data_IF_636803171304
#
_entry.id   IF_636803171304
#
_cell.length_a   1.000
_cell.length_b   1.000
_cell.length_c   1.000
_cell.angle_alpha   90.00
_cell.angle_beta   90.00
_cell.angle_gamma   90.00
#
_symmetry.space_group_name_H-M   'P 1'
#
loop_
_entity.id
_entity.type
_entity.pdbx_description
1 polymer ?
#
# COMPACT_ATOMS: atom_id res chain seq x y z
N UNK A 1 21.85 -50.41 16.27
CA UNK A 1 20.49 -50.44 16.51
C UNK A 1 21.26 -49.11 18.03
N UNK A 2 20.11 -48.27 18.20
CA UNK A 2 20.31 -47.36 19.46
C UNK A 2 19.95 -48.37 20.27
N UNK A 3 20.34 -47.98 21.92
CA UNK A 3 19.56 -48.41 22.40
C UNK A 3 18.43 -48.01 22.89
N UNK A 4 17.61 -48.83 23.90
CA UNK A 4 16.61 -48.38 24.33
C UNK A 4 16.64 -47.20 25.28
N UNK A 5 16.59 -46.31 25.66
CA UNK A 5 16.86 -45.15 26.86
C UNK A 5 17.59 -44.26 26.46
N UNK A 6 18.52 -44.54 25.69
CA UNK A 6 19.18 -43.65 24.92
C UNK A 6 19.17 -42.61 23.71
N UNK A 7 17.93 -41.55 24.07
CA UNK A 7 17.63 -40.67 23.45
C UNK A 7 18.81 -40.46 22.28
N UNK A 8 19.31 -40.17 21.17
CA UNK A 8 19.95 -39.57 20.40
C UNK A 8 20.20 -37.96 21.07
N UNK A 9 21.17 -37.45 21.64
CA UNK A 9 21.15 -35.95 21.76
C UNK A 9 20.41 -35.15 20.07
N UNK A 10 21.35 -35.78 18.79
CA UNK A 10 20.31 -35.18 17.63
C UNK A 10 18.94 -35.06 17.71
N UNK A 11 18.24 -35.79 18.18
CA UNK A 11 16.61 -35.86 18.20
C UNK A 11 16.12 -35.34 19.81
N UNK A 12 16.22 -35.18 20.62
CA UNK A 12 15.91 -34.44 21.50
C UNK A 12 15.03 -32.44 21.07
N UNK A 13 13.72 -33.30 20.76
CA UNK A 13 13.03 -32.13 21.04
C UNK A 13 13.27 -31.39 22.39
N UNK A 14 13.99 -30.94 22.29
CA UNK A 14 13.84 -29.56 23.65
C UNK A 14 12.44 -29.18 23.21
N UNK A 15 11.51 -28.52 23.34
CA UNK A 15 10.44 -27.86 23.65
C UNK A 15 10.93 -26.59 24.30
N UNK A 16 11.67 -25.79 23.22
CA UNK A 16 11.97 -24.70 24.20
C UNK A 16 10.51 -23.51 23.99
N UNK A 17 10.63 -23.26 25.80
CA UNK A 17 9.56 -22.25 26.06
C UNK A 17 9.69 -21.04 25.12
N UNK A 18 10.42 -20.62 24.74
CA UNK A 18 10.82 -19.37 23.93
C UNK A 18 9.21 -18.81 22.71
N UNK A 19 8.76 -20.41 22.38
CA UNK A 19 7.89 -19.83 20.99
C UNK A 19 8.94 -19.06 20.01
N UNK A 20 9.97 -19.05 19.44
CA UNK A 20 9.99 -18.22 19.06
C UNK A 20 10.36 -18.48 17.65
N UNK A 21 9.51 -17.70 16.94
CA UNK A 21 9.77 -17.30 15.37
C UNK A 21 11.04 -17.37 14.74
N UNK A 22 11.69 -18.78 15.19
CA UNK A 22 13.40 -18.30 14.14
C UNK A 22 13.25 -18.25 12.44
N UNK A 23 13.95 -17.17 12.10
CA UNK A 23 13.95 -16.94 10.68
C UNK A 23 12.55 -16.11 10.29
N UNK A 24 11.68 -16.58 10.77
CA UNK A 24 10.61 -15.81 10.20
C UNK A 24 9.66 -16.80 8.94
N UNK A 25 9.92 -18.28 9.47
CA UNK A 25 9.16 -19.21 8.56
C UNK A 25 8.02 -19.62 8.65
N UNK A 26 7.54 -19.29 10.15
CA UNK A 26 5.89 -19.50 10.24
C UNK A 26 5.17 -18.22 9.96
N UNK A 27 4.06 -18.49 9.47
CA UNK A 27 3.05 -17.08 9.30
C UNK A 27 2.89 -16.68 10.33
N UNK A 28 3.24 -15.27 10.62
CA UNK A 28 2.29 -14.57 11.69
C UNK A 28 1.69 -13.49 11.22
N UNK A 29 0.75 -13.16 11.99
CA UNK A 29 -0.87 -11.76 11.81
C UNK A 29 -0.17 -11.25 13.26
N UNK A 30 -0.41 -9.88 12.89
CA UNK A 30 -1.20 -8.88 13.47
C UNK A 30 -2.01 -8.23 13.10
N UNK A 31 -2.96 -7.91 14.47
CA UNK A 31 -4.12 -7.12 14.07
C UNK A 31 -3.90 -5.82 14.59
N UNK A 32 -3.40 -4.80 13.49
CA UNK A 32 -3.58 -3.73 13.82
C UNK A 32 -4.68 -2.51 13.67
N UNK A 33 -5.82 -3.04 13.89
CA UNK A 33 -7.42 -2.56 13.80
C UNK A 33 -7.24 -1.47 15.00
N UNK A 34 -7.05 -2.15 16.12
CA UNK A 34 -7.26 -0.81 17.36
C UNK A 34 -5.75 0.31 16.93
N UNK A 35 -5.06 -0.02 16.97
CA UNK A 35 -4.32 1.03 16.95
C UNK A 35 -4.40 2.07 15.35
N UNK A 36 -4.67 1.17 14.25
CA UNK A 36 -5.29 2.06 12.68
C UNK A 36 -6.44 3.06 13.45
N UNK A 37 -7.51 2.60 13.90
CA UNK A 37 -8.72 3.44 14.61
C UNK A 37 -7.82 4.78 15.41
N UNK A 38 -6.75 4.47 16.25
CA UNK A 38 -6.79 5.53 16.86
C UNK A 38 -5.60 6.52 15.82
N UNK A 39 -4.94 5.89 15.19
CA UNK A 39 -3.85 6.95 14.13
C UNK A 39 -4.76 7.61 13.00
N UNK A 40 -5.76 7.10 12.61
CA UNK A 40 -7.18 7.65 11.92
C UNK A 40 -7.47 8.91 12.37
N UNK A 41 -8.04 8.47 13.52
CA UNK A 41 -8.65 9.29 13.99
C UNK A 41 -7.68 10.65 14.52
N UNK A 42 -6.42 10.30 15.28
CA UNK A 42 -5.99 11.28 15.47
C UNK A 42 -5.49 12.49 14.52
N UNK A 43 -5.08 11.64 13.41
CA UNK A 43 -4.52 12.65 12.35
C UNK A 43 -5.93 13.33 11.59
N UNK A 44 -7.10 13.01 11.85
CA UNK A 44 -8.13 13.75 11.21
C UNK A 44 -8.48 15.21 12.07
N UNK A 45 -8.80 14.58 13.50
CA UNK A 45 -8.81 15.72 14.41
C UNK A 45 -8.01 16.69 14.39
N UNK A 46 -6.59 16.65 13.87
CA UNK A 46 -5.26 17.42 13.36
C UNK A 46 -5.80 18.35 12.60
N UNK A 47 -6.69 18.17 11.24
CA UNK A 47 -7.23 18.72 10.58
C UNK A 47 -7.77 20.51 10.36
N UNK A 48 -7.46 20.89 10.12
CA UNK A 48 -7.59 22.66 10.20
C UNK A 48 -7.25 22.99 8.54
N UNK A 49 -7.93 23.96 8.28
CA UNK A 49 -8.23 24.66 7.05
C UNK A 49 -8.27 26.22 7.18
N UNK A 50 -7.46 26.90 6.69
CA UNK A 50 -7.55 28.50 6.30
C UNK A 50 -7.44 29.09 4.84
N UNK A 51 -8.17 29.80 4.76
CA UNK A 51 -8.70 30.83 3.53
C UNK A 51 -9.46 31.64 3.58
N UNK A 52 -9.43 32.21 2.76
CA UNK A 52 -10.02 33.71 2.34
C UNK A 52 -11.67 33.56 2.86
N UNK A 53 -12.06 32.22 2.46
CA UNK A 53 -13.51 32.63 3.09
C UNK A 53 -14.10 32.37 4.97
N UNK A 54 -12.69 31.59 5.57
CA UNK A 54 -13.04 31.80 6.74
C UNK A 54 -12.08 30.59 7.42
N UNK A 55 -12.41 29.83 8.60
CA UNK A 55 -11.86 28.53 8.93
C UNK A 55 -12.59 27.01 9.31
N UNK A 56 -12.10 26.21 8.47
CA UNK A 56 -12.88 25.02 8.49
C UNK A 56 -11.91 24.06 9.62
N UNK A 57 -12.54 23.37 10.42
CA UNK A 57 -11.64 22.30 11.02
C UNK A 57 -12.42 21.02 10.94
N UNK A 58 -12.13 20.08 11.12
CA UNK A 58 -12.64 18.67 11.40
C UNK A 58 -12.79 18.72 12.64
N UNK A 59 -14.07 18.61 13.65
CA UNK A 59 -14.46 18.07 15.20
C UNK A 59 -14.39 16.88 15.52
N UNK A 60 -14.80 16.37 14.93
CA UNK A 60 -15.14 14.70 15.17
C UNK A 60 -15.53 13.09 13.87
N UNK A 61 -15.06 12.65 14.53
CA UNK A 61 -14.87 11.69 13.47
C UNK A 61 -15.76 10.78 13.96
N UNK A 62 -17.01 10.20 13.00
CA UNK A 62 -18.08 9.68 14.13
C UNK A 62 -17.81 8.12 13.58
N UNK A 63 -17.52 7.77 12.80
CA UNK A 63 -17.13 6.42 12.37
C UNK A 63 -15.76 6.06 11.67
N UNK A 64 -15.18 4.53 12.28
CA UNK A 64 -14.27 4.28 11.40
C UNK A 64 -14.23 2.76 11.42
N UNK A 65 -15.24 2.40 10.44
CA UNK A 65 -15.97 0.81 10.29
C UNK A 65 -14.22 0.19 9.28
N UNK A 66 -14.07 -0.64 9.24
CA UNK A 66 -12.96 -1.36 8.42
C UNK A 66 -11.59 -2.12 9.62
N UNK A 67 -11.03 -2.95 8.93
CA UNK A 67 -9.87 -3.68 9.78
C UNK A 67 -8.44 -3.77 8.68
N UNK A 68 -7.50 -4.00 9.92
CA UNK A 68 -6.49 -3.93 9.05
C UNK A 68 -5.13 -4.75 10.23
N UNK A 69 -4.62 -5.69 9.41
CA UNK A 69 -3.73 -6.82 9.71
C UNK A 69 -2.36 -6.46 8.73
N UNK A 70 -1.65 -7.04 9.58
CA UNK A 70 -0.25 -7.46 9.04
C UNK A 70 0.26 -8.26 9.02
N UNK A 71 0.83 -9.18 7.91
CA UNK A 71 0.85 -10.79 7.63
C UNK A 71 2.46 -10.74 7.43
N UNK A 72 3.59 -11.39 7.95
CA UNK A 72 4.84 -11.57 7.71
C UNK A 72 4.96 -13.05 7.28
N UNK A 73 5.47 -13.15 6.23
CA UNK A 73 6.24 -14.10 5.13
C UNK A 73 7.40 -14.28 4.80
N UNK A 74 8.28 -15.18 5.39
CA UNK A 74 9.72 -14.78 5.15
C UNK A 74 10.47 -13.35 5.25
N UNK A 75 10.06 -12.34 6.21
CA UNK A 75 10.55 -11.41 6.16
C UNK A 75 10.26 -10.65 4.93
N UNK A 76 9.31 -10.67 4.56
CA UNK A 76 8.52 -10.10 3.93
C UNK A 76 6.77 -9.24 4.63
N UNK A 77 6.84 -7.99 5.06
CA UNK A 77 5.43 -7.62 5.70
C UNK A 77 4.69 -7.38 4.55
N UNK A 78 3.43 -8.45 4.51
CA UNK A 78 2.36 -8.08 3.93
C UNK A 78 1.21 -6.96 4.76
N UNK A 79 0.80 -5.83 3.74
CA UNK A 79 -0.14 -5.13 4.70
C UNK A 79 -1.52 -4.91 3.70
N UNK A 80 -2.76 -5.16 4.98
CA UNK A 80 -3.90 -5.58 4.62
C UNK A 80 -4.81 -4.83 5.29
N UNK A 81 -5.29 -3.57 4.70
CA UNK A 81 -6.24 -2.98 5.30
C UNK A 81 -7.40 -2.06 4.41
N UNK A 82 -8.57 -2.29 4.71
CA UNK A 82 -9.89 -1.57 4.53
C UNK A 82 -10.81 -0.79 5.70
N UNK A 83 -10.70 0.12 4.97
CA UNK A 83 -11.61 1.63 6.19
C UNK A 83 -12.97 1.90 5.38
N UNK A 84 -13.74 2.79 6.02
CA UNK A 84 -14.27 3.26 5.94
C UNK A 84 -14.55 4.14 6.67
N UNK A 85 -14.60 6.01 6.23
CA UNK A 85 -14.28 6.75 7.66
C UNK A 85 -15.56 7.92 7.13
N UNK A 86 -15.63 7.99 8.37
CA UNK A 86 -16.77 9.07 8.60
C UNK A 86 -16.33 10.35 9.32
N UNK A 87 -16.40 11.42 8.97
CA UNK A 87 -16.16 12.67 10.04
C UNK A 87 -17.08 13.75 9.84
N UNK A 88 -17.23 15.17 11.06
CA UNK A 88 -17.98 15.76 11.14
C UNK A 88 -16.47 16.92 11.03
N UNK A 89 -17.14 17.81 10.11
CA UNK A 89 -16.21 19.13 9.99
C UNK A 89 -16.91 20.27 10.51
N UNK A 90 -16.68 21.32 11.01
CA UNK A 90 -17.33 22.74 11.22
C UNK A 90 -16.26 24.00 10.76
N UNK A 91 -17.17 24.73 9.65
CA UNK A 91 -16.61 26.26 9.32
C UNK A 91 -17.19 27.08 10.25
N UNK A 92 -16.02 28.41 10.11
CA UNK A 92 -16.57 29.66 10.74
C UNK A 92 -16.04 30.33 9.62
N UNK A 93 -17.03 31.47 8.80
CA UNK A 93 -16.60 32.50 8.07
C UNK A 93 -16.42 33.69 8.72
N UNK A 94 -15.92 34.31 7.84
CA UNK A 94 -15.51 36.17 8.80
C UNK A 94 -16.34 36.60 9.47
N UNK A 95 -17.83 36.46 8.99
CA UNK A 95 -18.64 36.71 9.86
C UNK A 95 -19.02 36.53 10.96
N UNK A 96 -18.07 35.24 11.32
CA UNK A 96 -18.32 34.37 12.90
C UNK A 96 -19.06 33.68 12.85
N UNK A 97 -20.04 33.28 11.76
CA UNK A 97 -21.37 32.14 11.51
C UNK A 97 -20.53 30.79 11.70
N UNK A 98 -21.07 29.37 12.12
CA UNK A 98 -20.92 28.39 12.18
C UNK A 98 -21.48 27.50 11.19
N UNK A 99 -20.89 26.79 10.25
CA UNK A 99 -21.47 26.12 10.13
C UNK A 99 -21.08 24.80 10.03
N UNK A 100 -21.71 23.65 9.96
CA UNK A 100 -21.28 21.96 10.41
C UNK A 100 -21.27 21.14 8.66
N UNK A 101 -20.73 20.12 8.67
CA UNK A 101 -20.65 19.26 7.12
C UNK A 101 -20.19 17.96 8.31
N UNK A 102 -20.45 17.08 6.81
CA UNK A 102 -19.73 15.59 6.98
C UNK A 102 -18.52 15.26 5.68
N UNK A 103 -17.66 14.90 6.09
CA UNK A 103 -16.94 14.09 5.26
C UNK A 103 -16.41 12.33 5.55
N UNK A 104 -17.06 12.15 4.41
CA UNK A 104 -17.07 10.81 3.94
C UNK A 104 -16.01 9.97 3.02
N UNK A 105 -15.06 8.72 3.36
CA UNK A 105 -14.11 8.29 2.70
C UNK A 105 -14.64 6.72 2.76
N UNK A 106 -14.91 6.28 1.62
CA UNK A 106 -15.59 5.07 1.27
C UNK A 106 -14.64 3.76 1.39
N UNK A 107 -13.29 4.38 0.80
CA UNK A 107 -12.55 3.30 -0.11
C UNK A 107 -10.83 3.63 0.07
N UNK A 108 -10.89 3.70 1.59
CA UNK A 108 -9.55 3.53 2.01
C UNK A 108 -8.66 2.34 1.82
N UNK A 109 -8.13 1.78 1.11
CA UNK A 109 -8.09 0.60 1.15
C UNK A 109 -6.06 0.06 0.83
N UNK A 110 -5.33 -1.04 1.22
CA UNK A 110 -4.34 -1.43 0.50
C UNK A 110 -4.40 -1.18 -1.07
N UNK A 111 -5.55 -1.46 -1.68
CA UNK A 111 -5.81 -2.03 -3.32
C UNK A 111 -5.79 -0.53 -3.94
N UNK A 112 -6.19 0.64 -3.36
CA UNK A 112 -6.49 1.89 -3.48
C UNK A 112 -5.45 2.73 -3.22
N UNK A 113 -4.59 3.45 -4.56
CA UNK A 113 -3.78 4.73 -4.32
C UNK A 113 -4.46 5.70 -3.60
N UNK A 114 -3.75 6.06 -2.82
CA UNK A 114 -3.85 7.69 -2.21
C UNK A 114 -4.39 8.81 -3.47
N UNK A 115 -3.45 8.33 -4.18
CA UNK A 115 -4.82 9.94 -5.37
C UNK A 115 -6.17 9.35 -5.98
N UNK A 116 -6.75 7.98 -5.77
CA UNK A 116 -7.58 7.63 -5.92
C UNK A 116 -8.78 7.25 -4.77
N UNK A 117 -8.31 8.31 -4.00
CA UNK A 117 -9.13 8.32 -2.85
C UNK A 117 -10.73 8.68 -3.07
N UNK A 118 -12.05 8.91 -2.64
CA UNK A 118 -13.14 9.14 -3.14
C UNK A 118 -13.73 9.94 -1.49
N UNK A 119 -13.30 11.11 -1.49
CA UNK A 119 -13.66 12.14 -0.37
C UNK A 119 -14.35 12.89 -1.24
N UNK A 120 -15.85 12.42 -0.03
CA UNK A 120 -17.18 13.09 -0.31
C UNK A 120 -16.91 14.39 0.90
N UNK A 121 -16.92 15.47 0.38
CA UNK A 121 -17.36 16.27 1.66
C UNK A 121 -19.00 17.25 0.94
N UNK A 122 -19.58 17.29 2.72
CA UNK A 122 -20.94 17.82 1.85
C UNK A 122 -21.25 18.54 3.11
N UNK A 123 -22.31 19.51 2.82
CA UNK A 123 -22.87 20.26 4.43
C UNK A 123 -24.46 19.38 4.98
N UNK A 124 -24.02 19.87 6.35
CA UNK A 124 -25.56 18.71 6.54
C UNK A 124 -26.74 19.38 6.41
N UNK A 125 -27.86 19.22 6.23
CA UNK A 125 -28.88 19.36 5.46
C UNK A 125 -29.69 20.41 5.88
N UNK A 126 -29.71 20.91 7.29
CA UNK A 126 -30.32 21.77 7.67
C UNK A 126 -29.37 23.37 7.54
N UNK A 127 -28.38 22.89 7.12
CA UNK A 127 -27.43 24.12 7.12
C UNK A 127 -27.34 25.16 5.01
N UNK A 128 -27.68 26.40 4.92
CA UNK A 128 -27.86 27.25 3.61
C UNK A 128 -25.92 26.55 2.86
N UNK A 129 -26.29 26.59 1.46
CA UNK A 129 -24.54 26.57 0.89
C UNK A 129 -23.90 27.41 0.89
N UNK A 130 -22.73 27.25 1.89
CA UNK A 130 -21.63 28.33 1.71
C UNK A 130 -20.24 27.62 0.75
N UNK A 131 -19.72 28.88 0.62
CA UNK A 131 -18.16 28.80 -0.62
C UNK A 131 -17.27 28.06 0.62
N UNK A 132 -17.57 28.02 2.12
CA UNK A 132 -16.52 27.00 2.91
C UNK A 132 -16.62 25.82 2.82
N UNK A 133 -17.84 24.89 2.11
CA UNK A 133 -17.96 23.61 1.27
C UNK A 133 -16.51 23.66 0.23
N UNK A 134 -16.83 24.11 -0.58
CA UNK A 134 -15.77 24.68 -1.67
C UNK A 134 -14.20 24.73 -1.44
N UNK A 135 -13.82 25.65 -0.51
CA UNK A 135 -12.83 25.79 0.52
C UNK A 135 -12.29 24.27 1.09
N UNK A 136 -13.09 23.38 1.61
CA UNK A 136 -12.94 22.20 2.00
C UNK A 136 -12.70 21.55 0.87
N UNK A 137 -13.73 21.00 -0.16
CA UNK A 137 -13.48 20.03 -1.33
C UNK A 137 -11.74 20.97 -1.71
N UNK A 138 -11.50 21.58 -2.16
CA UNK A 138 -10.42 22.09 -2.70
C UNK A 138 -8.72 21.77 -1.88
N UNK A 139 -9.08 22.33 -0.76
CA UNK A 139 -8.08 22.18 0.36
C UNK A 139 -8.53 21.42 1.47
N UNK A 140 -9.18 20.83 2.01
CA UNK A 140 -9.64 20.20 2.76
C UNK A 140 -9.09 19.11 2.47
N UNK A 141 -9.70 18.18 1.28
CA UNK A 141 -9.41 17.31 0.57
C UNK A 141 -7.84 16.82 0.72
N UNK A 142 -6.74 17.71 0.29
CA UNK A 142 -5.79 17.75 -0.30
C UNK A 142 -5.17 17.43 1.42
N UNK A 143 -5.18 18.31 2.49
CA UNK A 143 -4.98 17.90 3.94
C UNK A 143 -5.80 16.19 4.06
N UNK A 144 -6.94 16.08 4.14
CA UNK A 144 -7.14 15.24 4.13
C UNK A 144 -6.25 13.38 3.49
N UNK A 145 -6.06 13.68 2.13
CA UNK A 145 -4.73 12.60 1.89
C UNK A 145 -3.87 12.90 2.11
N UNK A 146 -3.20 13.89 2.39
CA UNK A 146 -2.15 13.88 3.09
C UNK A 146 -1.94 13.00 4.07
N UNK A 147 -2.77 13.41 5.33
CA UNK A 147 -2.93 13.00 6.51
C UNK A 147 -3.37 11.10 6.65
N UNK A 148 -4.06 10.87 5.60
CA UNK A 148 -4.17 9.41 5.61
C UNK A 148 -2.92 8.50 4.41
N UNK A 149 -2.15 9.25 3.80
CA UNK A 149 -0.96 9.04 3.48
C UNK A 149 0.25 8.76 4.34
N UNK A 150 -0.09 9.82 5.82
CA UNK A 150 0.89 9.76 7.01
C UNK A 150 0.40 8.91 7.81
N UNK A 151 -0.92 8.02 7.65
CA UNK A 151 -1.36 7.09 8.67
C UNK A 151 -0.89 5.96 8.00
N UNK A 152 -0.84 5.75 6.80
CA UNK A 152 0.16 4.42 5.46
C UNK A 152 1.31 4.42 5.91
N UNK A 153 2.52 5.65 6.12
CA UNK A 153 3.31 5.67 6.25
C UNK A 153 3.85 5.17 7.96
N UNK A 154 2.96 5.82 9.19
CA UNK A 154 3.13 5.16 10.22
C UNK A 154 2.89 3.76 10.48
N UNK A 155 1.54 3.33 9.86
CA UNK A 155 1.43 1.60 9.98
C UNK A 155 2.90 1.15 9.26
N UNK A 156 3.69 1.32 8.00
CA UNK A 156 4.66 0.74 7.95
C UNK A 156 5.86 0.90 8.73
N UNK A 157 5.96 1.93 9.48
CA UNK A 157 7.21 2.28 10.66
C UNK A 157 6.91 1.72 11.65
N UNK A 158 6.19 2.47 12.41
CA UNK A 158 5.76 2.32 13.94
C UNK A 158 5.17 1.10 14.17
N UNK A 159 3.70 0.63 13.60
CA UNK A 159 3.47 -0.07 14.02
C UNK A 159 4.15 -1.83 13.64
N UNK A 160 5.14 -1.59 12.45
CA UNK A 160 5.82 -3.14 12.06
C UNK A 160 7.35 -2.49 12.68
N UNK A 161 8.01 -2.06 13.91
CA UNK A 161 8.63 -2.06 14.52
C UNK A 161 8.29 -3.03 15.08
N UNK A 162 9.97 -3.91 15.46
CA UNK A 162 10.31 -5.42 16.13
C UNK A 162 9.32 -6.26 15.55
N UNK A 163 8.37 -6.52 14.08
CA UNK A 163 8.04 -7.42 14.27
C UNK A 163 8.96 -8.10 12.73
N UNK A 164 9.84 -8.07 12.79
CA UNK A 164 10.88 -8.83 11.80
C UNK A 164 12.34 -8.97 12.54
N UNK A 165 12.49 -9.82 13.41
CA UNK A 165 13.94 -10.04 14.42
C UNK A 165 14.52 -9.63 12.94
N UNK A 166 16.03 -8.80 13.64
CA UNK A 166 17.50 -8.20 13.31
C UNK A 166 17.86 -9.82 12.81
N UNK A 167 17.99 -9.80 11.76
CA UNK A 167 18.63 -11.12 10.74
C UNK A 167 20.12 -10.30 10.33
N UNK A 168 21.31 -10.65 11.03
CA UNK A 168 22.77 -10.10 11.24
C UNK A 168 23.32 -9.21 9.69
N UNK A 169 22.56 -9.64 8.60
CA UNK A 169 23.06 -8.97 7.32
C UNK A 169 22.07 -8.01 6.41
N UNK A 170 21.56 -7.73 7.91
CA UNK A 170 20.42 -6.08 7.60
C UNK A 170 21.64 -4.67 7.19
N UNK A 171 22.60 -4.56 7.40
CA UNK A 171 23.75 -3.97 6.95
C UNK A 171 23.75 -3.17 5.10
N UNK A 172 23.01 -3.41 4.52
CA UNK A 172 22.79 -2.67 3.69
C UNK A 172 21.88 -2.86 2.67
N UNK A 173 20.55 -2.25 2.64
CA UNK A 173 19.69 -1.78 1.30
C UNK A 173 18.89 -1.08 2.15
N UNK A 174 18.97 0.51 2.16
CA UNK A 174 18.40 1.39 1.53
C UNK A 174 17.59 1.52 0.59
N UNK A 175 16.37 1.58 0.82
CA UNK A 175 15.00 2.00 0.07
C UNK A 175 15.33 2.39 -0.90
N UNK A 176 14.06 1.26 -1.53
CA UNK A 176 13.51 1.08 -3.11
C UNK A 176 12.00 1.10 -3.08
N UNK A 177 11.08 2.02 -3.66
CA UNK A 177 9.57 1.75 -3.80
C UNK A 177 9.98 1.43 -5.17
N UNK A 178 9.02 0.36 -6.14
CA UNK A 178 9.35 0.24 -7.49
C UNK A 178 8.97 1.18 -8.44
N UNK A 179 10.10 1.88 -8.75
CA UNK A 179 10.25 2.16 -9.87
C UNK A 179 11.71 1.81 -10.45
N UNK A 180 10.62 0.62 -11.23
CA UNK A 180 11.69 0.68 -12.52
C UNK A 180 12.01 1.36 -13.43
N UNK A 181 13.16 1.93 -12.76
CA UNK A 181 14.14 2.77 -14.29
C UNK A 181 15.57 1.87 -14.30
N UNK A 182 16.27 1.32 -15.06
CA UNK A 182 17.55 0.84 -15.16
C UNK A 182 17.60 1.86 -16.74
N UNK A 183 18.80 2.36 -16.10
CA UNK A 183 19.78 2.64 -17.15
C UNK A 183 21.42 2.48 -16.16
N UNK A 184 22.42 2.17 -16.91
CA UNK A 184 23.29 1.59 -17.86
C UNK A 184 24.24 1.01 -17.79
N UNK A 185 24.39 -0.16 -18.35
CA UNK A 185 26.36 -0.39 -18.42
C UNK A 185 26.16 -1.21 -19.66
N UNK A 186 27.44 -0.72 -20.35
CA UNK A 186 27.99 0.02 -21.66
C UNK A 186 28.77 -1.52 -21.95
N UNK A 187 28.25 -1.97 -23.28
CA UNK A 187 29.27 -3.28 -24.24
C UNK A 187 28.81 -2.41 -25.13
N UNK A 188 30.31 -2.32 -26.04
CA UNK A 188 30.46 -1.72 -27.40
C UNK A 188 30.35 -2.84 -28.31
N UNK A 189 29.32 -2.68 -29.15
CA UNK A 189 30.59 -3.16 -30.36
C UNK A 189 29.77 -2.25 -32.05
N UNK A 190 30.33 -2.33 -33.12
CA UNK A 190 30.16 -0.99 -33.59
C UNK A 190 28.90 -1.73 -35.37
N UNK A 191 27.78 -0.77 -35.46
CA UNK A 191 27.79 -0.42 -36.98
C UNK A 191 27.86 -1.88 -37.62
N UNK A 192 26.75 -1.63 -39.50
CA UNK A 192 26.76 -0.35 -40.08
C UNK A 192 25.14 -0.33 -40.92
N UNK A 193 25.01 0.90 -40.93
CA UNK A 193 23.90 1.69 -41.81
C UNK A 193 23.69 1.12 -42.97
N UNK A 194 22.25 2.02 -43.38
CA UNK A 194 21.41 2.11 -44.63
C UNK A 194 20.45 1.36 -44.87
N UNK A 195 18.88 1.81 -45.20
CA UNK A 195 18.56 3.01 -45.95
C UNK A 195 17.12 3.42 -45.27
N UNK A 196 17.02 4.67 -46.48
CA UNK A 196 15.57 5.76 -45.88
C UNK A 196 14.78 4.53 -47.09
N UNK A 197 13.49 4.72 -46.41
CA UNK A 197 12.15 4.13 -47.41
C UNK A 197 10.67 5.02 -47.09
N UNK A 198 10.40 5.80 -47.58
CA UNK A 198 9.22 6.91 -47.35
C UNK A 198 7.78 5.76 -47.19
N UNK A 199 7.15 6.10 -46.45
CA UNK A 199 5.41 5.03 -46.17
C UNK A 199 5.05 6.73 -45.76
N UNK A 200 4.09 6.94 -46.32
CA UNK A 200 3.07 7.13 -46.21
C UNK A 200 2.15 6.44 -45.49
N UNK A 201 1.88 6.62 -43.73
CA UNK A 201 1.11 6.65 -42.32
C UNK A 201 0.81 7.20 -41.82
N UNK A 202 -0.28 7.29 -41.41
CA UNK A 202 -0.53 7.95 -39.48
C UNK A 202 0.43 7.39 -38.67
N UNK A 203 1.46 8.32 -38.06
CA UNK A 203 2.16 7.87 -36.98
C UNK A 203 1.64 7.41 -35.48
N UNK A 204 1.43 6.23 -35.44
CA UNK A 204 0.84 5.72 -34.66
C UNK A 204 2.05 5.51 -33.37
N UNK A 205 1.55 6.39 -32.37
CA UNK A 205 2.80 6.20 -31.20
C UNK A 205 2.79 4.95 -30.81
N UNK A 206 3.75 3.85 -30.54
CA UNK A 206 4.05 2.75 -30.60
C UNK A 206 4.98 2.55 -29.33
N UNK A 207 4.91 1.71 -28.46
CA UNK A 207 5.65 1.16 -27.43
C UNK A 207 6.51 0.03 -27.56
N UNK A 208 7.68 -0.10 -27.90
CA UNK A 208 7.79 -1.41 -27.75
C UNK A 208 8.28 -1.78 -25.92
N UNK A 209 7.80 -2.73 -26.02
CA UNK A 209 7.93 -3.91 -24.93
C UNK A 209 8.79 -5.27 -24.84
N UNK A 210 9.49 -5.04 -24.14
CA UNK A 210 10.39 -6.36 -23.65
C UNK A 210 9.97 -7.20 -22.50
N UNK A 211 9.78 -8.03 -22.72
CA UNK A 211 9.88 -9.42 -21.62
C UNK A 211 10.53 -10.53 -21.69
N UNK A 212 11.46 -10.22 -20.59
CA UNK A 212 12.25 -11.77 -20.40
C UNK A 212 12.33 -12.51 -19.15
N UNK A 213 11.65 -13.33 -19.11
CA UNK A 213 11.05 -14.48 -17.77
C UNK A 213 11.41 -15.88 -18.29
N UNK A 214 11.83 -16.56 -17.04
CA UNK A 214 12.97 -17.78 -16.61
C UNK A 214 11.78 -18.73 -16.41
N UNK A 215 11.42 -20.11 -16.56
CA UNK A 215 10.61 -20.96 -16.43
C UNK A 215 11.60 -22.17 -15.72
N UNK A 216 11.11 -22.92 -15.21
CA UNK A 216 11.63 -24.02 -14.73
C UNK A 216 10.61 -25.63 -15.28
N UNK A 217 10.67 -25.10 -16.73
CA UNK A 217 10.01 -26.55 -17.03
C UNK A 217 10.37 -26.55 -18.30
N UNK A 218 10.83 -27.46 -19.41
CA UNK A 218 10.95 -27.71 -20.38
C UNK A 218 10.86 -27.30 -21.34
N UNK A 219 11.10 -27.13 -23.02
CA UNK A 219 10.69 -26.00 -24.14
C UNK A 219 9.25 -26.53 -24.09
N UNK A 220 8.99 -27.77 -24.26
CA UNK A 220 8.29 -28.40 -24.86
C UNK A 220 6.71 -28.18 -23.91
N UNK A 221 6.86 -28.65 -22.51
CA UNK A 221 5.80 -28.54 -21.40
C UNK A 221 5.50 -26.77 -22.18
N UNK A 222 6.30 -26.22 -21.57
CA UNK A 222 5.98 -24.59 -22.01
C UNK A 222 5.44 -24.13 -23.11
N UNK A 223 5.84 -24.71 -24.55
CA UNK A 223 5.07 -24.72 -25.69
C UNK A 223 3.69 -24.93 -25.75
N UNK A 224 3.49 -26.15 -24.84
CA UNK A 224 2.01 -27.01 -25.13
C UNK A 224 1.16 -25.55 -23.76
N UNK A 225 1.57 -25.30 -22.96
CA UNK A 225 0.94 -24.27 -21.89
C UNK A 225 0.66 -22.80 -23.13
N UNK A 226 1.47 -22.57 -23.94
CA UNK A 226 0.97 -21.12 -24.30
C UNK A 226 -0.24 -21.38 -25.74
N UNK A 227 -0.45 -22.84 -25.92
CA UNK A 227 -0.73 -22.80 -27.38
C UNK A 227 -2.54 -23.73 -26.80
N UNK A 228 -2.62 -23.90 -25.50
CA UNK A 228 -3.81 -24.86 -24.98
C UNK A 228 -4.92 -23.92 -24.11
N UNK A 229 -5.50 -23.56 -24.11
CA UNK A 229 -6.38 -22.22 -23.29
C UNK A 229 -6.93 -23.30 -22.42
N UNK A 230 -6.59 -24.74 -22.39
CA UNK A 230 -7.69 -25.64 -20.94
C UNK A 230 -6.47 -25.53 -19.81
N UNK A 231 -4.92 -25.64 -20.19
CA UNK A 231 -4.00 -25.68 -19.19
C UNK A 231 -3.72 -24.34 -18.44
N UNK A 232 -4.49 -24.18 -17.28
CA UNK A 232 -4.32 -23.58 -16.39
C UNK A 232 -2.94 -23.26 -15.85
N UNK A 233 -2.72 -21.90 -15.91
CA UNK A 233 -0.91 -21.94 -15.13
C UNK A 233 -0.97 -21.94 -13.87
N UNK A 234 -1.29 -22.93 -13.41
CA UNK A 234 -1.16 -23.13 -11.72
C UNK A 234 0.22 -24.10 -10.88
N UNK A 235 0.78 -24.32 -12.32
CA UNK A 235 1.99 -25.42 -12.11
C UNK A 235 3.37 -24.89 -12.43
N UNK A 236 3.72 -23.55 -13.10
CA UNK A 236 4.83 -23.23 -13.82
C UNK A 236 5.75 -22.22 -12.81
N UNK A 237 4.96 -21.66 -11.63
CA UNK A 237 5.43 -20.39 -11.19
C UNK A 237 5.52 -21.18 -9.25
N UNK A 238 6.32 -22.90 -9.64
CA UNK A 238 6.61 -23.48 -8.25
C UNK A 238 8.29 -22.88 -8.31
#
# INVERSE_FOLDING_TARGET
MAKWGEGDPRWIVEERADATNVNNWHWTERDATSWSQDAINGLLLGICVEGEEGKCEITDVSNIDGEASINNRKGKLIYFYEWVVKASWTGTNKTGIKYKGTVEIPNLSDENDMDDLDICVALCKDQPNTPLVDLMRRDGVKKIRTALGNYVKHLRTEFTQGMILPTDNALNKQREEPQAKVNLDKTQIKTPTIGKTTNTGVKISTASFSLKDTFLTSPEELYRVFLNQEVTIQNLFK
#
